data_IF_349786008271
#
_entry.id   IF_349786008271
#
_cell.length_a   1.000
_cell.length_b   1.000
_cell.length_c   1.000
_cell.angle_alpha   90.00
_cell.angle_beta   90.00
_cell.angle_gamma   90.00
#
_symmetry.space_group_name_H-M   'P 1'
#
loop_
_entity.id
_entity.type
_entity.pdbx_description
1 polymer ?
#
# COMPACT_ATOMS: atom_id res chain seq x y z
N UNK A 1 -20.76 22.05 0.60
CA UNK A 1 -18.82 21.88 0.14
C UNK A 1 -18.87 22.06 -0.78
N UNK A 2 -18.15 22.47 -1.80
CA UNK A 2 -17.69 22.86 -2.99
C UNK A 2 -16.75 21.70 -3.49
N UNK A 3 -17.17 20.99 -3.88
CA UNK A 3 -16.38 19.93 -4.32
C UNK A 3 -15.17 20.32 -5.45
N UNK A 4 -13.94 20.07 -4.94
CA UNK A 4 -12.85 20.79 -5.56
C UNK A 4 -12.59 19.92 -7.01
N UNK A 5 -12.62 19.95 -8.35
CA UNK A 5 -12.65 19.48 -9.31
C UNK A 5 -11.22 20.40 -10.02
N UNK A 6 -10.07 18.96 -10.28
CA UNK A 6 -9.14 19.15 -10.89
C UNK A 6 -8.86 18.90 -12.30
N UNK A 7 -8.65 19.44 -13.46
CA UNK A 7 -8.33 18.85 -14.87
C UNK A 7 -6.95 18.69 -14.99
N UNK A 8 -6.71 17.54 -15.75
CA UNK A 8 -5.32 16.73 -15.96
C UNK A 8 -5.05 17.32 -17.26
N UNK A 9 -3.83 17.62 -17.53
CA UNK A 9 -3.47 17.87 -18.66
C UNK A 9 -2.33 17.17 -19.34
N UNK A 10 -2.56 17.67 -20.45
CA UNK A 10 -1.32 16.52 -21.26
C UNK A 10 -0.29 17.11 -20.96
N UNK A 11 1.23 15.67 -20.42
CA UNK A 11 2.33 15.95 -20.77
C UNK A 11 2.75 16.63 -21.36
N UNK A 12 4.59 17.44 -21.10
CA UNK A 12 5.45 17.48 -22.29
C UNK A 12 6.11 16.28 -22.94
N UNK A 13 5.84 15.63 -23.85
CA UNK A 13 6.65 14.69 -24.49
C UNK A 13 7.95 15.20 -24.50
N UNK A 14 9.00 14.44 -24.72
CA UNK A 14 10.23 15.33 -24.81
C UNK A 14 10.47 15.38 -26.24
N UNK A 15 11.10 16.32 -26.73
CA UNK A 15 11.43 16.53 -28.36
C UNK A 15 12.68 16.40 -28.68
N UNK A 16 12.84 15.71 -28.98
CA UNK A 16 14.30 15.82 -29.43
C UNK A 16 14.48 15.98 -31.23
N UNK A 17 14.94 17.70 -31.35
CA UNK A 17 14.71 18.22 -32.39
C UNK A 17 14.09 19.02 -32.59
N UNK A 18 13.49 20.40 -32.27
CA UNK A 18 13.11 21.86 -32.72
C UNK A 18 11.66 21.86 -32.81
N UNK A 19 10.87 20.62 -33.10
CA UNK A 19 9.64 20.63 -33.74
C UNK A 19 8.14 20.68 -32.80
N UNK A 20 7.45 20.60 -33.15
CA UNK A 20 6.15 20.31 -32.85
C UNK A 20 5.79 18.81 -33.13
N UNK A 21 6.19 18.16 -32.16
CA UNK A 21 5.61 16.15 -32.26
C UNK A 21 3.92 16.20 -32.54
N UNK A 22 3.46 15.70 -33.40
CA UNK A 22 2.11 15.25 -33.51
C UNK A 22 2.28 14.36 -32.43
N UNK A 23 0.95 14.08 -31.47
CA UNK A 23 0.90 12.99 -30.36
C UNK A 23 -1.01 12.85 -30.82
N UNK A 24 -1.41 11.52 -31.20
CA UNK A 24 -2.29 11.46 -31.20
C UNK A 24 -3.05 10.36 -30.04
N UNK A 25 -4.16 10.22 -29.64
CA UNK A 25 -4.98 9.54 -28.78
C UNK A 25 -5.34 8.23 -29.49
N UNK A 26 -4.65 7.32 -29.19
CA UNK A 26 -5.02 5.95 -29.66
C UNK A 26 -6.22 4.82 -28.44
N UNK A 27 -5.84 5.24 -27.10
CA UNK A 27 -7.02 4.38 -26.59
C UNK A 27 -7.38 5.80 -25.68
N UNK A 28 -8.45 5.84 -25.01
CA UNK A 28 -8.89 5.89 -23.45
C UNK A 28 -9.91 4.52 -22.65
N UNK A 29 -8.20 4.29 -21.71
CA UNK A 29 -8.98 3.07 -20.60
C UNK A 29 -9.54 3.34 -20.18
N UNK A 30 -10.09 4.80 -19.91
CA UNK A 30 -11.10 5.24 -18.62
C UNK A 30 -12.11 6.12 -19.36
N UNK A 31 -13.45 6.11 -18.50
CA UNK A 31 -14.36 6.55 -18.42
C UNK A 31 -15.26 7.79 -17.12
N UNK A 32 -15.75 8.54 -17.65
CA UNK A 32 -16.69 9.14 -16.32
C UNK A 32 -17.05 8.33 -15.26
N UNK A 33 -17.09 8.38 -14.05
CA UNK A 33 -17.08 7.43 -13.15
C UNK A 33 -16.08 6.56 -12.71
N UNK A 34 -15.13 6.61 -12.79
CA UNK A 34 -13.88 5.31 -12.88
C UNK A 34 -13.09 5.89 -12.03
N UNK A 35 -12.99 5.04 -11.17
CA UNK A 35 -11.76 5.34 -9.94
C UNK A 35 -10.56 5.20 -10.50
N UNK A 36 -9.61 5.96 -10.50
CA UNK A 36 -7.87 5.77 -10.37
C UNK A 36 -6.90 5.92 -9.74
N UNK A 37 -6.05 5.70 -9.31
CA UNK A 37 -4.93 5.48 -8.78
C UNK A 37 -3.75 6.19 -9.24
N UNK A 38 -2.94 6.69 -8.91
CA UNK A 38 -1.88 7.51 -9.27
C UNK A 38 -0.73 6.72 -9.82
N UNK A 39 -0.68 6.50 -11.03
CA UNK A 39 0.27 5.82 -11.91
C UNK A 39 -0.71 5.12 -12.96
N UNK A 40 -1.84 4.99 -12.64
CA UNK A 40 -2.90 4.37 -13.52
C UNK A 40 -3.00 4.91 -14.87
N UNK A 41 -2.88 3.92 -16.13
CA UNK A 41 -2.87 4.53 -17.46
C UNK A 41 -4.38 5.23 -17.63
N UNK A 42 -4.37 6.72 -18.29
CA UNK A 42 -5.65 7.14 -18.19
C UNK A 42 -5.80 7.34 -19.51
N UNK A 43 -4.50 7.50 -20.51
CA UNK A 43 -4.80 7.50 -21.97
C UNK A 43 -3.27 6.97 -22.56
N UNK A 44 -3.73 6.48 -23.47
CA UNK A 44 -2.75 5.61 -24.48
C UNK A 44 -2.59 6.46 -25.51
N UNK A 45 -1.47 7.09 -26.23
CA UNK A 45 -0.77 8.19 -27.23
C UNK A 45 0.12 7.42 -28.12
N UNK A 46 -0.19 7.98 -29.18
CA UNK A 46 1.27 7.90 -30.18
C UNK A 46 1.77 8.79 -31.07
N UNK A 47 2.98 9.05 -30.75
CA UNK A 47 3.91 10.07 -31.63
C UNK A 47 4.08 9.03 -32.93
N UNK A 48 5.56 9.91 -33.52
CA UNK A 48 6.18 9.47 -34.83
C UNK A 48 7.27 8.11 -34.63
N UNK A 49 7.43 8.33 -33.43
CA UNK A 49 8.62 7.14 -32.81
C UNK A 49 7.86 5.73 -31.76
N UNK A 50 7.18 5.87 -31.34
CA UNK A 50 6.33 5.09 -29.90
C UNK A 50 5.40 5.55 -29.75
N UNK A 51 4.65 4.56 -28.64
CA UNK A 51 3.19 4.58 -28.09
C UNK A 51 4.12 4.87 -27.03
N UNK A 52 2.68 5.62 -26.00
CA UNK A 52 3.48 6.21 -24.21
C UNK A 52 2.07 5.86 -23.60
N UNK A 53 2.15 5.58 -22.15
CA UNK A 53 1.10 5.71 -21.87
C UNK A 53 1.15 6.81 -20.71
N UNK A 54 0.03 8.10 -20.96
CA UNK A 54 -0.21 8.77 -19.84
C UNK A 54 -0.87 8.37 -18.43
N UNK A 55 0.06 8.45 -17.14
CA UNK A 55 -0.13 7.78 -16.01
C UNK A 55 -1.60 8.98 -15.17
N UNK A 56 -1.90 8.70 -14.30
CA UNK A 56 -2.49 9.76 -13.43
C UNK A 56 -1.93 9.61 -12.22
N UNK A 57 -1.37 11.55 -12.46
CA UNK A 57 -0.69 11.83 -11.27
C UNK A 57 -1.64 11.58 -9.77
N UNK A 58 -2.28 11.38 -9.56
CA UNK A 58 -3.23 11.39 -8.27
C UNK A 58 -4.06 10.29 -8.82
N UNK A 59 -4.75 9.99 -7.22
CA UNK A 59 -6.31 9.24 -6.84
C UNK A 59 -7.07 10.08 -7.47
N UNK A 60 -8.44 9.27 -7.73
CA UNK A 60 -9.44 10.44 -7.62
C UNK A 60 -10.77 9.58 -8.95
N UNK A 61 -12.02 10.14 -8.41
CA UNK A 61 -13.18 9.58 -9.21
C UNK A 61 -13.00 10.71 -10.62
N UNK A 62 -12.83 10.17 -12.21
CA UNK A 62 -13.22 10.67 -13.01
C UNK A 62 -14.31 10.96 -13.30
N UNK A 63 -14.44 12.62 -13.51
CA UNK A 63 -15.88 12.92 -13.88
C UNK A 63 -16.25 13.78 -15.01
N UNK A 64 -14.86 13.83 -15.68
CA UNK A 64 -14.95 13.99 -17.09
C UNK A 64 -13.82 13.51 -18.11
N UNK A 65 -13.81 13.30 -19.25
CA UNK A 65 -13.24 12.71 -20.23
C UNK A 65 -12.68 13.74 -21.81
N UNK A 66 -12.46 14.81 -21.83
CA UNK A 66 -12.27 15.46 -22.75
C UNK A 66 -11.48 15.01 -24.16
N UNK A 67 -11.12 14.28 -24.13
CA UNK A 67 -10.06 13.55 -25.17
C UNK A 67 -11.24 12.46 -26.13
N UNK A 68 -11.09 12.02 -27.44
CA UNK A 68 -11.45 10.95 -28.10
C UNK A 68 -10.18 10.38 -28.09
N UNK A 69 -10.54 8.73 -29.22
CA UNK A 69 -9.54 8.43 -30.01
C UNK A 69 -9.53 9.00 -31.49
N UNK A 70 -8.59 9.44 -31.67
CA UNK A 70 -7.81 10.02 -32.79
C UNK A 70 -7.81 12.20 -32.95
N UNK A 71 -7.92 11.99 -31.43
CA UNK A 71 -7.62 13.56 -30.89
C UNK A 71 -6.16 13.82 -31.19
N UNK A 72 -5.90 14.90 -31.74
CA UNK A 72 -3.90 15.29 -31.70
C UNK A 72 -4.42 16.06 -30.67
N UNK A 73 -3.40 15.36 -29.52
CA UNK A 73 -2.73 16.60 -28.40
C UNK A 73 -1.84 17.28 -28.61
N UNK A 74 -2.01 18.58 -27.89
CA UNK A 74 -0.45 19.59 -27.72
C UNK A 74 -0.51 19.93 -26.68
N UNK A 75 0.20 20.43 -26.03
CA UNK A 75 1.20 20.40 -24.46
C UNK A 75 -0.32 21.66 -23.57
N UNK A 76 -0.77 20.98 -23.21
CA UNK A 76 -1.51 21.67 -21.70
C UNK A 76 -3.18 21.27 -22.57
N UNK A 77 -3.17 20.44 -23.16
CA UNK A 77 -4.52 19.84 -23.60
C UNK A 77 -5.52 19.15 -22.25
N UNK A 78 -6.37 20.10 -22.30
CA UNK A 78 -7.06 19.03 -21.14
C UNK A 78 -7.73 17.53 -21.71
N UNK A 79 -6.93 16.57 -20.68
CA UNK A 79 -7.33 15.16 -20.90
C UNK A 79 -8.78 14.66 -19.88
N UNK A 80 -8.75 14.78 -18.93
CA UNK A 80 -9.53 14.53 -18.18
C UNK A 80 -10.19 15.64 -16.93
N UNK A 81 -10.85 15.60 -16.58
CA UNK A 81 -11.31 16.01 -14.77
C UNK A 81 -11.25 15.11 -14.09
N UNK A 82 -11.03 14.86 -12.74
CA UNK A 82 -10.86 14.65 -11.60
C UNK A 82 -11.10 14.69 -10.45
N UNK A 83 -12.10 14.29 -10.13
CA UNK A 83 -12.38 14.95 -8.33
C UNK A 83 -11.40 14.13 -7.31
N UNK A 84 -10.29 14.83 -7.34
CA UNK A 84 -9.23 14.07 -6.53
C UNK A 84 -10.17 13.11 -5.15
N UNK A 85 -10.02 12.14 -4.96
CA UNK A 85 -10.00 11.67 -3.56
C UNK A 85 -9.75 12.51 -2.52
N UNK A 86 -10.55 13.69 -2.30
CA UNK A 86 -9.80 13.85 -0.49
C UNK A 86 -10.10 12.32 -0.23
N UNK A 87 -9.15 11.66 -0.02
CA UNK A 87 -8.05 10.96 1.13
C UNK A 87 -8.35 12.21 2.06
N UNK A 88 -9.34 12.97 2.82
CA UNK A 88 -8.83 13.40 4.10
C UNK A 88 -7.69 12.86 3.95
N UNK A 89 -6.49 13.04 3.42
CA UNK A 89 -5.42 12.89 4.53
C UNK A 89 -5.65 13.92 5.85
N UNK A 90 -6.17 13.35 6.54
CA UNK A 90 -5.51 13.92 8.17
C UNK A 90 -4.11 13.61 7.82
N UNK A 91 -3.90 15.35 7.58
CA UNK A 91 -2.59 16.04 7.39
C UNK A 91 -2.36 15.43 9.05
N UNK A 92 -1.74 14.24 9.38
CA UNK A 92 -1.14 14.40 10.59
C UNK A 92 -0.05 14.92 10.84
N UNK A 93 0.36 15.99 9.58
CA UNK A 93 0.75 17.51 9.51
C UNK A 93 0.70 18.34 10.29
N UNK A 94 -0.38 18.50 10.88
CA UNK A 94 -1.02 19.40 12.22
C UNK A 94 -0.91 18.60 13.18
N UNK A 95 0.20 19.24 14.28
CA UNK A 95 0.28 19.27 15.53
C UNK A 95 -0.98 18.98 16.51
N UNK A 96 -1.35 18.07 16.16
CA UNK A 96 -2.05 17.13 17.27
C UNK A 96 -1.81 16.03 17.02
N UNK A 97 -0.94 15.13 17.19
CA UNK A 97 -0.98 13.40 17.12
C UNK A 97 -1.20 13.16 18.39
N UNK A 98 -1.55 13.29 18.85
CA UNK A 98 -2.34 12.68 20.20
C UNK A 98 -3.38 11.72 19.91
N UNK A 99 -2.69 10.75 19.56
CA UNK A 99 -3.62 9.00 19.85
C UNK A 99 -4.07 9.92 20.79
N UNK A 100 -5.63 8.98 21.41
CA UNK A 100 -5.91 9.19 22.48
C UNK A 100 -5.25 8.49 23.40
N UNK A 101 -5.21 9.15 24.59
CA UNK A 101 -4.75 8.41 25.79
C UNK A 101 -4.36 7.29 25.82
N UNK A 102 -3.77 6.45 25.46
CA UNK A 102 -3.95 4.75 25.89
C UNK A 102 -3.50 4.36 24.55
N UNK A 103 -3.29 5.24 23.68
CA UNK A 103 -3.30 4.02 21.94
C UNK A 103 -1.82 4.53 21.74
N UNK A 104 -1.01 5.10 22.76
CA UNK A 104 0.26 5.37 22.10
C UNK A 104 1.23 4.64 22.20
N UNK A 105 2.01 4.22 21.40
CA UNK A 105 3.27 3.20 21.24
C UNK A 105 2.36 2.03 21.17
N UNK A 106 1.29 1.77 20.46
CA UNK A 106 0.89 0.37 20.12
C UNK A 106 0.72 -0.35 18.70
N UNK A 107 1.29 -1.64 18.42
CA UNK A 107 1.64 -1.97 17.32
C UNK A 107 0.62 -3.32 16.91
N UNK A 108 0.30 -3.78 15.77
CA UNK A 108 -0.63 -4.63 15.49
C UNK A 108 -0.09 -5.46 14.96
N UNK A 109 0.25 -6.81 15.28
CA UNK A 109 0.88 -8.05 15.15
C UNK A 109 -0.51 -9.14 14.30
N UNK A 110 0.05 -8.53 13.14
CA UNK A 110 -1.08 -9.83 11.84
C UNK A 110 0.15 -10.82 11.70
N UNK A 111 -0.63 -12.29 11.88
CA UNK A 111 0.55 -13.72 11.97
C UNK A 111 -0.85 -14.44 11.06
N UNK A 112 0.16 -15.48 10.42
CA UNK A 112 -0.63 -16.76 9.93
C UNK A 112 -0.73 -17.91 11.14
N UNK A 113 -0.04 -19.07 10.82
CA UNK A 113 -0.21 -20.48 11.79
C UNK A 113 1.09 -20.71 12.74
N UNK A 114 2.18 -19.99 12.12
CA UNK A 114 3.44 -19.93 12.71
C UNK A 114 3.74 -19.24 14.25
N UNK A 115 2.97 -20.05 15.00
CA UNK A 115 3.08 -19.37 16.48
C UNK A 115 4.23 -19.39 17.06
N UNK A 116 5.57 -19.90 16.66
CA UNK A 116 7.00 -19.90 17.19
C UNK A 116 6.97 -18.26 16.53
N UNK A 117 7.03 -18.07 15.82
CA UNK A 117 7.70 -16.70 15.03
C UNK A 117 6.48 -15.61 15.62
N UNK A 118 5.43 -15.37 15.89
CA UNK A 118 4.26 -14.71 16.30
C UNK A 118 4.58 -14.09 17.97
N UNK A 119 5.22 -15.54 18.50
CA UNK A 119 5.66 -15.33 19.98
C UNK A 119 6.46 -14.87 20.17
N UNK A 120 7.70 -15.30 18.98
CA UNK A 120 8.92 -14.42 19.21
C UNK A 120 8.97 -12.52 18.67
N UNK A 121 8.23 -12.68 17.90
CA UNK A 121 8.00 -11.11 17.69
C UNK A 121 7.11 -10.14 18.54
N UNK A 122 5.96 -10.73 19.11
CA UNK A 122 5.31 -10.27 20.35
C UNK A 122 6.47 -10.03 21.26
N UNK A 123 6.86 -10.65 21.71
CA UNK A 123 7.63 -10.78 23.40
C UNK A 123 8.80 -9.89 22.39
N UNK A 124 9.58 -9.67 21.50
CA UNK A 124 10.63 -8.58 20.88
C UNK A 124 10.17 -7.44 21.21
N UNK A 125 8.59 -7.47 20.60
CA UNK A 125 8.47 -5.69 20.71
C UNK A 125 7.85 -5.24 21.84
N UNK A 126 6.95 -6.39 22.59
CA UNK A 126 7.46 -5.54 24.21
C UNK A 126 8.27 -5.43 24.63
N UNK A 127 9.42 -6.27 24.64
CA UNK A 127 11.04 -5.84 25.03
C UNK A 127 11.13 -4.71 25.01
N UNK A 128 10.82 -3.86 23.50
CA UNK A 128 11.07 -2.51 23.42
C UNK A 128 10.19 -1.79 23.67
N UNK A 129 8.88 -2.19 24.62
CA UNK A 129 8.05 -0.93 25.32
C UNK A 129 6.90 -0.88 24.56
N UNK A 130 6.64 -1.54 23.77
CA UNK A 130 5.37 -1.27 22.85
C UNK A 130 4.24 -2.32 23.62
N UNK A 131 3.21 -2.05 23.02
CA UNK A 131 1.84 -2.51 23.14
C UNK A 131 1.93 -3.31 21.83
N UNK A 132 1.52 -4.80 22.33
CA UNK A 132 1.53 -5.26 21.34
C UNK A 132 -0.24 -6.19 21.09
N UNK A 133 -1.23 -5.96 20.11
CA UNK A 133 -1.90 -6.64 19.80
C UNK A 133 -2.34 -7.17 18.60
N UNK A 134 -2.69 -8.54 18.99
CA UNK A 134 -2.70 -10.08 18.05
C UNK A 134 -4.66 -10.20 18.54
N UNK A 135 -4.97 -10.30 17.03
CA UNK A 135 -6.21 -10.66 16.81
C UNK A 135 -6.65 -11.86 17.41
N UNK A 136 -6.11 -13.10 17.43
CA UNK A 136 -6.36 -14.56 18.02
C UNK A 136 -6.28 -14.07 19.56
N UNK A 137 -5.97 -13.07 20.13
CA UNK A 137 -5.77 -12.82 21.62
C UNK A 137 -7.43 -11.93 22.14
N UNK A 138 -7.66 -11.40 21.07
CA UNK A 138 -8.99 -10.77 21.39
C UNK A 138 -10.25 -11.54 21.71
N UNK A 139 -10.65 -10.80 22.90
CA UNK A 139 -12.20 -11.43 22.95
C UNK A 139 -13.37 -11.45 21.64
N UNK A 140 -13.88 -12.59 21.64
CA UNK A 140 -14.79 -12.56 20.52
C UNK A 140 -15.81 -12.30 20.75
N UNK A 141 -16.65 -11.45 21.15
CA UNK A 141 -18.02 -10.68 21.30
C UNK A 141 -18.96 -11.34 20.04
N UNK A 142 -18.87 -12.50 19.53
CA UNK A 142 -19.61 -13.34 18.11
C UNK A 142 -19.53 -12.30 17.09
N UNK A 143 -18.87 -11.18 16.71
CA UNK A 143 -18.27 -10.52 15.64
C UNK A 143 -17.54 -11.29 14.61
N UNK A 144 -17.58 -10.79 13.33
CA UNK A 144 -17.00 -10.69 12.26
C UNK A 144 -15.48 -10.80 12.24
N UNK A 145 -14.60 -11.52 11.81
CA UNK A 145 -13.06 -10.92 11.50
C UNK A 145 -13.00 -9.68 11.47
N UNK A 146 -13.60 -9.01 10.42
CA UNK A 146 -13.87 -7.71 9.86
C UNK A 146 -14.38 -6.87 11.00
N UNK A 147 -14.79 -7.15 11.64
CA UNK A 147 -15.74 -6.29 12.97
C UNK A 147 -14.54 -5.99 14.26
N UNK A 148 -14.13 -7.57 14.48
CA UNK A 148 -13.19 -7.73 15.69
C UNK A 148 -11.87 -6.62 14.93
N UNK A 149 -11.57 -7.21 13.77
CA UNK A 149 -10.69 -5.87 12.88
C UNK A 149 -10.59 -4.09 13.29
N UNK A 150 -11.46 -4.26 12.69
CA UNK A 150 -12.02 -2.60 12.88
C UNK A 150 -11.77 -2.19 13.93
N UNK A 151 -12.11 -2.72 15.15
CA UNK A 151 -12.44 -2.54 16.58
C UNK A 151 -10.79 -2.47 17.06
N UNK A 152 -10.07 -3.02 16.70
CA UNK A 152 -8.66 -3.43 17.21
C UNK A 152 -7.70 -2.88 16.51
N UNK A 153 -7.81 -2.08 15.15
CA UNK A 153 -7.03 -1.35 14.39
C UNK A 153 -7.03 0.28 14.88
N UNK A 154 -6.87 0.48 15.90
CA UNK A 154 -6.62 1.37 16.07
C UNK A 154 -5.34 1.61 16.60
N UNK A 155 -4.29 1.68 16.06
CA UNK A 155 -2.88 1.55 16.23
C UNK A 155 -1.59 2.58 15.65
N UNK A 156 -0.51 2.64 15.98
CA UNK A 156 0.15 3.78 15.35
C UNK A 156 1.06 2.62 14.20
N UNK A 157 1.07 1.74 14.45
CA UNK A 157 2.10 0.35 13.29
C UNK A 157 1.48 -0.55 13.64
N UNK A 158 1.38 -1.41 12.00
CA UNK A 158 1.07 -2.78 11.80
C UNK A 158 2.38 -3.46 11.34
N UNK A 159 2.58 -4.41 11.78
CA UNK A 159 3.58 -5.49 11.58
C UNK A 159 3.48 -6.69 11.12
N UNK A 160 3.46 -6.97 9.72
CA UNK A 160 2.97 -8.59 9.26
C UNK A 160 3.68 -9.70 8.92
N UNK A 161 3.38 -10.60 9.75
CA UNK A 161 4.01 -12.02 9.46
C UNK A 161 3.83 -12.85 8.28
N UNK A 162 5.04 -13.07 7.22
CA UNK A 162 4.63 -13.72 6.28
C UNK A 162 4.89 -14.76 6.51
N UNK A 163 4.52 -16.07 6.81
CA UNK A 163 4.91 -17.64 6.59
C UNK A 163 4.32 -18.61 5.80
N UNK A 164 4.82 -19.69 5.59
CA UNK A 164 4.74 -20.58 4.19
C UNK A 164 3.64 -21.53 4.66
N UNK A 165 2.27 -20.57 5.39
CA UNK A 165 1.14 -21.31 5.62
C UNK A 165 0.56 -22.35 4.60
N UNK A 166 0.68 -21.89 3.14
CA UNK A 166 -0.39 -22.47 2.44
C UNK A 166 0.71 -22.87 1.32
N UNK A 167 0.71 -23.22 0.23
CA UNK A 167 1.07 -23.17 -1.08
C UNK A 167 0.28 -23.27 -1.72
N UNK A 168 1.05 -22.89 -3.51
CA UNK A 168 -0.04 -22.20 -4.72
C UNK A 168 0.81 -21.84 -5.72
N UNK A 169 0.11 -22.00 -7.11
CA UNK A 169 1.42 -21.69 -8.16
C UNK A 169 0.09 -20.89 -8.79
N UNK A 170 0.85 -20.44 -10.31
CA UNK A 170 -0.25 -20.68 -11.61
C UNK A 170 -1.01 -21.28 -12.20
N UNK A 171 -2.23 -20.70 -12.28
CA UNK A 171 -2.96 -22.16 -12.78
C UNK A 171 -2.26 -22.97 -14.30
N UNK A 172 -2.66 -23.75 -13.80
CA UNK A 172 -1.60 -25.36 -14.78
C UNK A 172 -0.29 -25.36 -14.08
N UNK A 173 0.79 -24.85 -13.30
CA UNK A 173 1.84 -25.32 -12.51
C UNK A 173 1.15 -26.71 -12.17
N UNK A 174 2.20 -27.55 -12.43
CA UNK A 174 2.45 -28.95 -11.51
C UNK A 174 2.90 -28.28 -9.78
N UNK A 175 2.96 -29.46 -8.90
CA UNK A 175 3.31 -28.96 -7.63
C UNK A 175 4.79 -29.04 -7.08
N UNK A 176 5.18 -29.57 -8.13
CA UNK A 176 6.81 -28.88 -8.43
C UNK A 176 7.31 -27.46 -8.56
N UNK A 177 6.15 -26.50 -9.02
CA UNK A 177 6.36 -25.00 -9.53
C UNK A 177 5.49 -24.55 -8.61
N UNK A 178 4.81 -25.47 -7.26
CA UNK A 178 3.94 -24.37 -6.20
C UNK A 178 5.15 -23.74 -5.40
N UNK A 179 4.50 -23.00 -4.94
CA UNK A 179 5.69 -21.72 -3.67
C UNK A 179 4.48 -21.52 -2.38
N UNK A 180 5.66 -21.30 -1.79
CA UNK A 180 5.11 -21.01 0.02
C UNK A 180 4.11 -19.76 -0.15
N UNK A 181 3.35 -20.09 0.52
CA UNK A 181 2.31 -18.25 0.42
C UNK A 181 1.87 -18.63 1.81
N UNK A 182 1.93 -17.02 2.42
CA UNK A 182 1.18 -16.17 3.79
C UNK A 182 -0.54 -17.20 2.95
N UNK A 183 -1.14 -17.30 4.43
CA UNK A 183 -3.08 -17.11 4.34
C UNK A 183 -3.11 -15.97 3.78
N UNK A 184 -4.60 -16.33 3.03
CA UNK A 184 -5.19 -15.21 2.45
C UNK A 184 -5.63 -14.12 2.90
N UNK A 185 -6.26 -14.70 4.54
CA UNK A 185 -6.41 -13.50 5.98
C UNK A 185 -5.23 -12.68 5.80
N UNK A 186 -4.31 -13.07 5.96
CA UNK A 186 -2.94 -12.30 5.88
C UNK A 186 -2.33 -11.45 5.04
N UNK A 187 -2.60 -11.26 3.95
CA UNK A 187 -2.84 -10.80 2.41
C UNK A 187 -3.72 -9.87 3.02
N UNK A 188 -5.04 -10.38 2.91
CA UNK A 188 -6.04 -9.27 3.45
C UNK A 188 -6.07 -8.21 4.65
N UNK A 189 -5.66 -8.37 5.26
CA UNK A 189 -5.27 -7.61 6.97
C UNK A 189 -3.66 -6.90 6.35
N UNK A 190 -3.00 -7.28 5.94
CA UNK A 190 -1.71 -6.47 5.06
C UNK A 190 -2.84 -5.10 4.04
N UNK A 191 -3.31 -5.38 3.36
CA UNK A 191 -3.90 -4.83 2.25
C UNK A 191 -4.40 -3.69 3.62
N UNK A 192 -5.46 -4.04 4.30
CA UNK A 192 -6.30 -3.43 5.18
C UNK A 192 -5.61 -1.48 6.07
N UNK A 193 -4.54 -2.68 6.96
CA UNK A 193 -3.71 -1.70 7.32
C UNK A 193 -2.64 -0.87 6.38
N UNK A 194 -2.59 -1.21 5.22
CA UNK A 194 -1.73 -0.23 4.43
C UNK A 194 -2.91 0.50 4.31
N UNK A 195 -4.07 0.60 4.35
CA UNK A 195 -4.90 1.69 3.31
C UNK A 195 -5.54 2.56 4.76
N UNK A 196 -5.26 1.88 5.73
CA UNK A 196 -6.16 2.29 7.27
C UNK A 196 -4.95 3.09 7.83
N UNK A 197 -3.75 3.03 8.04
CA UNK A 197 -2.92 3.97 8.95
C UNK A 197 -1.52 4.11 7.73
N UNK A 198 -1.79 3.53 6.89
CA UNK A 198 -0.58 4.23 5.56
C UNK A 198 0.66 3.08 5.42
N UNK A 199 1.18 2.60 4.11
CA UNK A 199 2.10 2.21 3.89
C UNK A 199 3.72 2.63 4.81
N UNK A 200 3.64 3.31 4.86
CA UNK A 200 5.06 3.99 5.91
C UNK A 200 4.67 3.63 7.21
N UNK A 201 3.72 3.11 7.85
CA UNK A 201 3.21 2.57 9.19
C UNK A 201 3.57 1.39 9.11
N UNK A 202 3.62 0.78 8.01
CA UNK A 202 3.19 -1.06 7.90
C UNK A 202 4.46 -1.69 7.57
N UNK A 203 5.32 -2.49 8.21
CA UNK A 203 6.09 -3.69 7.02
C UNK A 203 5.73 -4.89 7.72
N UNK A 204 6.62 -6.04 6.60
CA UNK A 204 6.04 -7.28 6.40
C UNK A 204 7.31 -7.89 7.13
N UNK A 205 7.47 -9.25 8.05
CA UNK A 205 8.37 -10.00 8.60
C UNK A 205 8.58 -11.23 7.57
N UNK A 206 9.10 -11.37 6.77
CA UNK A 206 8.84 -12.74 5.82
C UNK A 206 9.95 -14.39 6.44
N UNK A 207 9.43 -14.99 5.78
CA UNK A 207 10.49 -16.67 5.58
C UNK A 207 10.91 -16.65 4.68
N UNK A 208 11.68 -17.15 4.69
CA UNK A 208 12.71 -17.55 3.22
C UNK A 208 11.52 -18.13 2.37
N UNK A 209 11.61 -17.96 1.18
CA UNK A 209 10.98 -19.19 -0.23
C UNK A 209 9.80 -18.77 -0.10
N UNK A 210 8.90 -17.80 0.79
CA UNK A 210 7.34 -17.23 0.97
C UNK A 210 7.41 -16.44 -0.64
N UNK A 211 6.53 -16.64 -1.41
CA UNK A 211 5.80 -15.94 -2.47
C UNK A 211 5.31 -14.35 -1.90
N UNK A 212 6.10 -13.40 -2.32
CA UNK A 212 5.77 -12.24 -2.41
C UNK A 212 4.78 -11.40 -2.66
N UNK A 213 3.64 -10.54 -2.32
CA UNK A 213 2.92 -10.04 -3.51
C UNK A 213 3.95 -8.74 -4.30
N UNK A 214 3.70 -8.79 -5.86
CA UNK A 214 4.69 -7.70 -6.65
C UNK A 214 4.75 -6.31 -6.09
N UNK A 215 3.24 -5.95 -5.95
CA UNK A 215 3.17 -4.40 -5.79
C UNK A 215 2.78 -3.70 -4.76
N UNK A 216 3.51 -3.90 -4.37
CA UNK A 216 3.21 -3.13 -2.29
C UNK A 216 4.84 -2.10 -2.64
N UNK A 217 4.85 -1.44 -2.85
CA UNK A 217 5.92 -0.04 -3.46
C UNK A 217 5.50 0.65 -1.69
N UNK A 218 6.47 0.72 -1.30
CA UNK A 218 6.54 1.46 -0.11
C UNK A 218 6.26 1.21 1.28
N UNK A 219 6.13 -0.43 1.51
CA UNK A 219 5.80 -1.25 2.65
C UNK A 219 7.35 -1.63 2.70
N UNK A 220 7.99 -1.93 3.58
CA UNK A 220 9.14 -2.32 3.99
C UNK A 220 9.11 -3.62 4.23
N UNK A 221 9.76 -4.94 3.40
CA UNK A 221 10.16 -6.47 3.72
C UNK A 221 11.11 -6.67 4.62
N UNK A 222 11.11 -7.08 5.35
CA UNK A 222 12.40 -7.56 6.89
C UNK A 222 12.14 -9.12 6.46
N UNK A 223 13.88 -9.67 6.01
CA UNK A 223 13.76 -11.04 5.40
C UNK A 223 13.95 -11.44 7.19
N UNK A 224 13.19 -12.84 7.51
CA UNK A 224 13.57 -13.57 8.66
C UNK A 224 14.27 -14.33 8.49
N UNK A 225 15.37 -14.17 10.00
CA UNK A 225 16.71 -15.26 10.21
C UNK A 225 17.00 -15.75 11.24
N UNK A 226 17.29 -16.76 11.19
CA UNK A 226 17.79 -17.24 12.93
C UNK A 226 18.83 -16.86 13.81
N UNK A 227 19.61 -15.81 13.17
CA UNK A 227 20.56 -15.08 13.71
C UNK A 227 20.21 -13.78 14.26
N UNK A 228 18.80 -13.26 14.05
CA UNK A 228 18.36 -12.33 14.84
C UNK A 228 18.47 -10.76 13.95
N UNK A 229 19.51 -10.63 12.84
CA UNK A 229 19.06 -9.53 12.14
C UNK A 229 17.92 -8.90 11.66
N UNK A 230 17.10 -9.76 11.67
CA UNK A 230 15.66 -8.93 11.24
C UNK A 230 15.46 -8.41 12.35
N UNK A 231 15.32 -8.23 13.83
CA UNK A 231 15.05 -7.68 15.16
C UNK A 231 15.92 -6.18 14.68
N UNK A 232 16.89 -5.87 14.71
CA UNK A 232 17.43 -4.54 14.65
C UNK A 232 16.72 -3.82 13.15
N UNK A 233 16.63 -4.58 11.80
CA UNK A 233 15.57 -3.80 11.26
C UNK A 233 14.14 -3.44 11.29
N UNK A 234 13.58 -4.52 11.82
CA UNK A 234 12.19 -4.17 12.84
C UNK A 234 12.10 -3.12 13.68
N UNK A 235 13.18 -2.83 14.77
CA UNK A 235 13.06 -1.85 15.45
C UNK A 235 13.33 -0.65 14.89
N UNK A 236 14.38 -0.43 14.20
CA UNK A 236 14.22 0.87 13.10
C UNK A 236 13.24 0.90 12.30
N UNK A 237 12.17 0.35 11.72
CA UNK A 237 11.15 0.38 11.43
C UNK A 237 10.00 1.18 12.16
N UNK A 238 10.00 0.47 13.22
CA UNK A 238 9.13 1.16 13.90
C UNK A 238 9.63 2.42 14.66
N UNK A 239 10.38 2.85 14.63
CA UNK A 239 11.41 3.83 14.99
C UNK A 239 10.62 5.04 14.25
N UNK A 240 10.96 4.23 12.96
CA UNK A 240 10.44 5.73 11.73
C UNK A 240 9.13 6.12 11.35
N UNK A 241 8.80 5.07 11.88
CA UNK A 241 6.90 4.99 11.77
C UNK A 241 6.63 5.70 13.24
N UNK A 242 7.21 6.23 14.05
CA UNK A 242 6.79 6.97 14.82
C UNK A 242 6.58 6.77 16.28
N UNK A 243 7.03 5.56 16.58
CA UNK A 243 6.97 4.62 17.91
C UNK A 243 8.30 4.69 18.80
N UNK A 244 8.09 5.17 20.26
CA UNK A 244 9.16 5.21 20.88
C UNK A 244 9.56 4.18 21.22
N UNK A 245 10.71 3.24 20.43
CA UNK A 245 11.21 2.46 20.83
C UNK A 245 13.15 3.06 21.07
N UNK A 246 13.08 1.94 22.45
CA UNK A 246 14.40 2.09 22.61
C UNK A 246 15.38 0.88 22.55
N UNK A 247 16.43 1.16 21.25
CA UNK A 247 17.74 0.44 20.81
C UNK A 247 18.16 -0.18 21.80
N UNK A 248 18.71 0.57 23.11
CA UNK A 248 19.37 0.07 24.13
C UNK A 248 18.85 -1.31 24.49
N UNK A 249 18.07 -1.52 24.20
CA UNK A 249 17.08 -3.22 24.63
C UNK A 249 17.20 -4.08 23.67
N UNK A 250 17.81 -4.14 22.48
CA UNK A 250 17.92 -5.17 21.65
C UNK A 250 19.07 -6.10 21.97
#
# INVERSE_FOLDING_TARGET
MKQIKEVILCPEFGTHGGGEEKIWVIETPVKPGDFVMPNDTILTVEGEKATLDVPSPKAGRITNVFVNIGDVLTKQTPIIEIEPLNVVRQDFSGTDDRLPPGLTNSVFLVHGHNEALREMSARFMEKLGLQVVILSEQISRGETIIEKLERHSLVQFAVVLMTADDVGGKKGATPEGWQGRARQNVVLELGYFMAKIGRNRVCVVYESGVELPSDYYGVVFIPFDDHGAWRYALAKELRQGGLSVDLNRL
#
